data_IF_716304820439
#
_entry.id   IF_716304820439
#
_cell.length_a   1.000
_cell.length_b   1.000
_cell.length_c   1.000
_cell.angle_alpha   90.00
_cell.angle_beta   90.00
_cell.angle_gamma   90.00
#
_symmetry.space_group_name_H-M   'P 1'
#
loop_
_entity.id
_entity.type
_entity.pdbx_description
1 polymer ?
2 polymer ?
3 water ?
#
# COMPACT_ATOMS: atom_id res chain seq x y z
N UNK A 5 11.02 -23.59 13.08
CA UNK A 5 12.14 -23.75 12.09
C UNK A 5 13.48 -23.26 12.65
N UNK A 6 14.56 -23.61 11.94
CA UNK A 6 15.92 -23.12 12.19
C UNK A 6 16.66 -22.95 10.85
N UNK A 7 17.72 -22.12 10.82
CA UNK A 7 18.59 -22.03 9.62
C UNK A 7 19.11 -23.39 9.07
N UNK A 8 19.57 -24.28 9.95
CA UNK A 8 19.95 -25.64 9.54
C UNK A 8 18.80 -26.44 8.92
N UNK A 9 17.60 -26.27 9.44
CA UNK A 9 16.38 -26.87 8.88
C UNK A 9 16.06 -26.29 7.50
N UNK A 10 16.10 -24.96 7.38
CA UNK A 10 15.99 -24.30 6.10
C UNK A 10 17.03 -24.86 5.14
N UNK A 11 18.23 -25.08 5.66
CA UNK A 11 19.35 -25.69 4.92
C UNK A 11 18.96 -27.05 4.38
N UNK A 12 18.45 -27.90 5.27
CA UNK A 12 17.95 -29.23 4.89
C UNK A 12 16.90 -29.16 3.77
N UNK A 13 15.98 -28.20 3.85
CA UNK A 13 14.94 -28.03 2.83
C UNK A 13 15.45 -27.55 1.48
N UNK A 14 16.38 -26.59 1.51
CA UNK A 14 16.92 -26.05 0.26
C UNK A 14 17.71 -27.14 -0.46
N UNK A 15 18.51 -27.88 0.30
CA UNK A 15 19.43 -28.83 -0.29
C UNK A 15 18.68 -30.02 -0.87
N UNK A 16 17.58 -30.38 -0.20
CA UNK A 16 16.62 -31.34 -0.69
C UNK A 16 16.09 -30.92 -2.06
N UNK A 17 15.77 -29.64 -2.25
CA UNK A 17 15.19 -29.15 -3.49
C UNK A 17 16.20 -29.12 -4.65
N UNK A 18 17.44 -28.74 -4.35
CA UNK A 18 18.50 -28.69 -5.35
C UNK A 18 18.76 -30.10 -5.90
N UNK A 19 18.71 -31.09 -5.01
CA UNK A 19 18.93 -32.49 -5.39
C UNK A 19 17.69 -33.09 -6.07
N UNK A 20 16.57 -33.14 -5.36
CA UNK A 20 15.31 -33.65 -5.90
C UNK A 20 14.77 -32.73 -6.99
N UNK A 21 14.96 -33.14 -8.25
CA UNK A 21 14.38 -32.47 -9.42
C UNK A 21 15.26 -31.40 -10.06
N UNK A 22 15.24 -30.18 -9.51
CA UNK A 22 15.98 -29.04 -10.07
C UNK A 22 17.48 -29.24 -10.05
N UNK A 23 17.94 -30.25 -10.80
CA UNK A 23 19.32 -30.77 -10.71
C UNK A 23 20.24 -30.36 -11.85
N UNK A 24 19.72 -29.60 -12.81
CA UNK A 24 20.54 -29.10 -13.92
C UNK A 24 21.59 -28.12 -13.39
N UNK A 25 21.14 -27.14 -12.60
CA UNK A 25 22.06 -26.14 -12.04
C UNK A 25 22.81 -26.65 -10.81
N UNK A 26 24.07 -26.25 -10.71
CA UNK A 26 24.82 -26.34 -9.45
C UNK A 26 25.00 -24.94 -8.85
N UNK A 27 24.94 -23.92 -9.72
CA UNK A 27 25.20 -22.52 -9.33
C UNK A 27 23.90 -21.66 -9.38
N UNK A 28 23.59 -21.02 -8.25
CA UNK A 28 22.36 -20.26 -8.09
C UNK A 28 22.68 -18.88 -7.50
N UNK A 29 22.01 -17.82 -7.96
CA UNK A 29 22.05 -16.55 -7.23
C UNK A 29 21.24 -16.74 -5.94
N UNK A 30 21.53 -15.94 -4.92
CA UNK A 30 20.73 -15.97 -3.72
C UNK A 30 19.28 -15.54 -4.05
N UNK A 31 19.14 -14.53 -4.89
CA UNK A 31 17.80 -14.04 -5.27
C UNK A 31 16.92 -15.15 -5.86
N UNK A 32 17.45 -15.90 -6.84
CA UNK A 32 16.62 -16.87 -7.54
C UNK A 32 16.17 -18.04 -6.68
N UNK A 33 16.92 -18.34 -5.62
CA UNK A 33 16.50 -19.36 -4.66
C UNK A 33 15.23 -18.97 -3.92
N UNK A 34 15.07 -17.68 -3.64
CA UNK A 34 13.91 -17.22 -2.86
C UNK A 34 12.84 -16.49 -3.68
N UNK A 35 13.21 -15.93 -4.83
CA UNK A 35 12.27 -15.14 -5.64
C UNK A 35 12.19 -15.59 -7.11
N UNK A 36 12.86 -16.70 -7.44
CA UNK A 36 12.88 -17.21 -8.81
C UNK A 36 11.60 -17.93 -9.20
N UNK A 37 11.54 -18.43 -10.43
CA UNK A 37 10.39 -19.17 -10.93
C UNK A 37 10.38 -20.64 -10.51
N UNK A 38 11.55 -21.26 -10.58
CA UNK A 38 11.70 -22.70 -10.39
C UNK A 38 11.45 -23.15 -8.95
N UNK A 39 11.52 -22.19 -8.04
CA UNK A 39 11.39 -22.48 -6.60
C UNK A 39 10.12 -21.85 -6.00
N UNK A 40 9.25 -21.33 -6.88
CA UNK A 40 8.06 -20.55 -6.48
C UNK A 40 7.09 -21.26 -5.54
N UNK A 41 7.02 -22.58 -5.65
CA UNK A 41 6.09 -23.36 -4.83
C UNK A 41 6.75 -24.01 -3.60
N UNK A 42 8.06 -23.78 -3.44
CA UNK A 42 8.82 -24.35 -2.32
C UNK A 42 8.64 -23.59 -1.00
N UNK A 43 8.85 -24.31 0.10
CA UNK A 43 8.71 -23.76 1.45
C UNK A 43 9.65 -22.58 1.74
N UNK A 44 10.75 -22.49 0.99
CA UNK A 44 11.74 -21.42 1.18
C UNK A 44 11.59 -20.20 0.25
N UNK A 45 10.60 -20.22 -0.64
CA UNK A 45 10.34 -19.03 -1.44
C UNK A 45 9.95 -17.90 -0.49
N UNK A 46 10.31 -16.66 -0.82
CA UNK A 46 10.05 -15.53 0.06
C UNK A 46 10.92 -15.44 1.31
N UNK A 47 11.67 -16.51 1.61
CA UNK A 47 12.64 -16.48 2.72
C UNK A 47 13.54 -15.27 2.58
N UNK A 48 13.75 -14.54 3.68
CA UNK A 48 14.59 -13.34 3.70
C UNK A 48 16.06 -13.69 3.44
N UNK A 49 16.83 -12.76 2.86
CA UNK A 49 18.26 -13.03 2.54
C UNK A 49 19.04 -13.40 3.79
N UNK A 50 18.76 -12.70 4.88
CA UNK A 50 19.52 -12.88 6.13
C UNK A 50 19.44 -14.33 6.63
N UNK A 51 18.25 -14.89 6.63
CA UNK A 51 18.02 -16.25 7.11
C UNK A 51 18.52 -17.27 6.08
N UNK A 52 18.36 -16.95 4.80
CA UNK A 52 18.87 -17.75 3.70
C UNK A 52 20.38 -17.91 3.78
N UNK A 53 21.10 -16.82 4.05
CA UNK A 53 22.54 -16.91 4.24
C UNK A 53 22.97 -17.80 5.42
N UNK A 54 22.23 -17.73 6.53
CA UNK A 54 22.52 -18.61 7.66
C UNK A 54 22.21 -20.09 7.35
N UNK A 55 21.18 -20.33 6.52
CA UNK A 55 20.87 -21.66 6.04
C UNK A 55 22.03 -22.18 5.20
N UNK A 56 22.51 -21.33 4.31
CA UNK A 56 23.59 -21.66 3.39
C UNK A 56 24.93 -21.85 4.10
N UNK A 57 25.14 -21.11 5.18
CA UNK A 57 26.35 -21.20 6.02
C UNK A 57 26.42 -22.56 6.73
N UNK A 58 25.27 -23.05 7.24
CA UNK A 58 25.20 -24.37 7.83
C UNK A 58 25.51 -25.46 6.79
N UNK A 59 24.97 -25.28 5.58
CA UNK A 59 25.31 -26.15 4.43
C UNK A 59 26.79 -26.09 4.11
N UNK A 60 27.35 -24.89 3.95
CA UNK A 60 28.78 -24.74 3.69
C UNK A 60 29.66 -25.47 4.72
N UNK A 61 29.28 -25.39 6.00
CA UNK A 61 29.99 -26.10 7.10
C UNK A 61 30.03 -27.61 6.91
N UNK A 62 28.99 -28.16 6.29
CA UNK A 62 28.89 -29.59 5.96
C UNK A 62 29.42 -29.91 4.57
N UNK A 63 30.05 -28.92 3.91
CA UNK A 63 30.68 -29.08 2.58
C UNK A 63 29.66 -29.24 1.44
N UNK A 64 28.39 -28.99 1.75
CA UNK A 64 27.31 -29.13 0.78
C UNK A 64 27.11 -27.90 -0.10
N UNK A 65 27.85 -26.84 0.18
CA UNK A 65 27.65 -25.56 -0.48
C UNK A 65 28.89 -24.70 -0.31
N UNK A 66 29.14 -23.86 -1.31
CA UNK A 66 30.13 -22.80 -1.16
C UNK A 66 29.47 -21.49 -1.58
N UNK A 67 29.52 -20.51 -0.69
CA UNK A 67 28.85 -19.23 -0.96
C UNK A 67 29.79 -18.31 -1.75
N UNK A 68 29.22 -17.63 -2.75
CA UNK A 68 29.94 -16.58 -3.50
C UNK A 68 29.41 -15.21 -3.09
N UNK A 69 30.29 -14.40 -2.53
CA UNK A 69 29.89 -13.13 -1.94
C UNK A 69 30.32 -11.90 -2.73
N UNK A 70 31.03 -12.09 -3.84
CA UNK A 70 31.44 -10.93 -4.63
C UNK A 70 30.21 -10.22 -5.22
N UNK A 71 30.23 -8.90 -5.13
CA UNK A 71 29.09 -8.07 -5.49
C UNK A 71 28.68 -8.17 -6.95
N UNK A 72 29.63 -8.49 -7.84
CA UNK A 72 29.39 -8.63 -9.28
C UNK A 72 28.68 -9.92 -9.67
N UNK A 73 28.45 -10.78 -8.70
CA UNK A 73 27.79 -12.04 -8.97
C UNK A 73 27.67 -12.94 -7.76
N UNK A 74 26.77 -12.53 -6.87
CA UNK A 74 26.55 -13.18 -5.58
C UNK A 74 25.74 -14.44 -5.77
N UNK A 75 26.02 -15.44 -4.95
CA UNK A 75 25.24 -16.65 -5.01
C UNK A 75 25.90 -17.80 -4.31
N UNK A 76 25.57 -19.00 -4.75
CA UNK A 76 25.94 -20.20 -4.03
C UNK A 76 26.11 -21.36 -5.02
N UNK A 77 27.12 -22.19 -4.78
CA UNK A 77 27.23 -23.47 -5.50
C UNK A 77 26.97 -24.60 -4.55
N UNK A 78 26.16 -25.56 -4.99
CA UNK A 78 25.86 -26.75 -4.20
C UNK A 78 26.68 -27.93 -4.70
N UNK A 79 27.04 -28.79 -3.77
CA UNK A 79 27.87 -29.96 -4.04
C UNK A 79 27.12 -31.20 -3.54
N UNK B 1 40.80 -25.54 -0.34
CA UNK B 1 40.66 -24.48 -1.40
C UNK B 1 39.25 -24.44 -1.99
N UNK B 2 38.99 -23.39 -2.78
CA UNK B 2 37.68 -23.16 -3.42
C UNK B 2 37.36 -24.24 -4.42
N UNK B 3 36.08 -24.60 -4.48
CA UNK B 3 35.58 -25.45 -5.53
C UNK B 3 34.69 -24.67 -6.51
N UNK B 4 34.85 -23.34 -6.56
CA UNK B 4 34.09 -22.51 -7.49
C UNK B 4 34.99 -22.05 -8.64
N UNK B 5 34.55 -22.27 -9.87
CA UNK B 5 35.32 -21.94 -11.07
C UNK B 5 35.08 -20.51 -11.58
N UNK B 6 36.00 -20.01 -12.39
CA UNK B 6 35.82 -18.74 -13.09
C UNK B 6 34.55 -18.76 -13.97
N UNK B 7 34.32 -19.89 -14.62
CA UNK B 7 33.06 -20.20 -15.30
C UNK B 7 31.81 -20.12 -14.41
N UNK B 8 31.87 -20.70 -13.20
CA UNK B 8 30.79 -20.58 -12.21
C UNK B 8 30.49 -19.12 -11.88
N UNK B 9 31.56 -18.34 -11.66
CA UNK B 9 31.40 -16.92 -11.33
C UNK B 9 30.89 -16.09 -12.53
N UNK B 10 31.32 -16.44 -13.73
CA UNK B 10 30.81 -15.84 -14.96
C UNK B 10 29.30 -16.09 -15.18
N UNK B 11 28.81 -17.29 -14.85
CA UNK B 11 27.38 -17.59 -14.92
C UNK B 11 26.68 -16.60 -14.01
N UNK B 12 27.17 -16.58 -12.78
CA UNK B 12 26.59 -15.79 -11.71
C UNK B 12 26.54 -14.28 -11.94
N UNK B 13 27.56 -13.72 -12.59
CA UNK B 13 27.56 -12.29 -12.96
C UNK B 13 26.39 -12.02 -13.88
N UNK B 14 26.18 -12.93 -14.83
CA UNK B 14 25.10 -12.78 -15.81
C UNK B 14 23.73 -13.05 -15.17
N UNK B 15 23.62 -14.12 -14.39
CA UNK B 15 22.39 -14.40 -13.65
C UNK B 15 22.01 -13.29 -12.66
N UNK B 16 22.99 -12.56 -12.12
CA UNK B 16 22.70 -11.41 -11.27
C UNK B 16 22.09 -10.21 -12.03
N UNK B 17 22.65 -9.91 -13.20
CA UNK B 17 22.17 -8.82 -14.05
C UNK B 17 20.74 -9.10 -14.54
N UNK B 18 20.49 -10.38 -14.80
CA UNK B 18 19.17 -10.91 -15.09
C UNK B 18 18.18 -10.71 -13.95
N UNK B 19 18.65 -11.01 -12.74
CA UNK B 19 17.83 -10.95 -11.55
C UNK B 19 17.34 -9.52 -11.25
N UNK B 20 18.25 -8.55 -11.34
CA UNK B 20 17.94 -7.17 -10.99
C UNK B 20 16.96 -6.57 -12.01
N UNK B 21 17.10 -6.97 -13.27
CA UNK B 21 16.13 -6.60 -14.31
C UNK B 21 14.77 -7.25 -14.08
N UNK B 22 14.79 -8.52 -13.67
CA UNK B 22 13.55 -9.23 -13.30
C UNK B 22 12.76 -8.51 -12.16
N UNK B 23 13.48 -8.01 -11.15
CA UNK B 23 12.88 -7.23 -10.04
C UNK B 23 12.16 -5.95 -10.56
N UNK B 24 12.84 -5.21 -11.44
CA UNK B 24 12.20 -4.08 -12.11
C UNK B 24 11.03 -4.46 -13.04
N UNK B 25 11.11 -5.62 -13.68
CA UNK B 25 10.05 -6.10 -14.59
C UNK B 25 8.76 -6.37 -13.78
N UNK B 26 8.94 -6.96 -12.61
CA UNK B 26 7.83 -7.33 -11.74
C UNK B 26 7.13 -6.07 -11.25
N UNK B 27 7.94 -5.09 -10.85
CA UNK B 27 7.46 -3.77 -10.47
C UNK B 27 6.65 -3.06 -11.59
N UNK B 28 7.04 -3.25 -12.84
CA UNK B 28 6.33 -2.69 -14.00
C UNK B 28 5.00 -3.40 -14.22
N UNK B 29 5.03 -4.73 -14.20
CA UNK B 29 3.86 -5.60 -14.33
C UNK B 29 2.78 -5.20 -13.34
N UNK B 30 3.22 -4.96 -12.09
CA UNK B 30 2.34 -4.52 -11.00
C UNK B 30 1.69 -3.17 -11.30
N UNK B 31 2.45 -2.28 -11.95
CA UNK B 31 1.98 -0.91 -12.20
C UNK B 31 1.05 -0.83 -13.41
N UNK B 32 1.35 -1.63 -14.43
CA UNK B 32 0.50 -1.73 -15.61
C UNK B 32 -0.97 -1.98 -15.28
N UNK B 33 -1.21 -2.87 -14.33
CA UNK B 33 -2.56 -3.16 -13.88
C UNK B 33 -3.05 -2.15 -12.84
N UNK B 34 -2.13 -1.57 -12.07
CA UNK B 34 -2.47 -0.55 -11.07
C UNK B 34 -3.40 0.52 -11.64
N UNK B 35 -3.20 0.88 -12.91
CA UNK B 35 -4.10 1.82 -13.55
C UNK B 35 -5.11 1.11 -14.42
N UNK C 5 4.98 -6.36 -49.12
CA UNK C 5 3.74 -5.67 -49.56
C UNK C 5 3.76 -4.17 -49.24
N UNK C 6 2.71 -3.46 -49.65
CA UNK C 6 2.61 -2.01 -49.37
C UNK C 6 2.18 -1.82 -47.92
N UNK C 7 2.40 -0.61 -47.36
CA UNK C 7 2.02 -0.35 -45.96
C UNK C 7 0.55 -0.66 -45.69
N UNK C 8 -0.28 -0.37 -46.68
CA UNK C 8 -1.73 -0.55 -46.61
C UNK C 8 -2.12 -1.97 -46.27
N UNK C 9 -1.42 -2.93 -46.89
CA UNK C 9 -1.74 -4.33 -46.69
C UNK C 9 -1.18 -4.85 -45.40
N UNK C 10 0.02 -4.37 -45.04
CA UNK C 10 0.60 -4.60 -43.73
C UNK C 10 -0.40 -4.16 -42.64
N UNK C 11 -0.93 -2.95 -42.80
CA UNK C 11 -1.93 -2.40 -41.88
C UNK C 11 -3.20 -3.21 -41.79
N UNK C 12 -3.68 -3.67 -42.95
CA UNK C 12 -4.86 -4.48 -43.05
C UNK C 12 -4.66 -5.77 -42.24
N UNK C 13 -3.44 -6.28 -42.30
CA UNK C 13 -3.03 -7.50 -41.59
C UNK C 13 -2.95 -7.31 -40.07
N UNK C 14 -2.25 -6.26 -39.64
CA UNK C 14 -2.16 -5.90 -38.21
C UNK C 14 -3.52 -5.68 -37.57
N UNK C 15 -4.37 -4.91 -38.26
CA UNK C 15 -5.70 -4.63 -37.74
C UNK C 15 -6.52 -5.92 -37.66
N UNK C 16 -6.49 -6.74 -38.72
CA UNK C 16 -7.13 -8.06 -38.75
C UNK C 16 -6.75 -8.84 -37.50
N UNK C 17 -5.46 -8.81 -37.16
CA UNK C 17 -5.00 -9.45 -35.94
C UNK C 17 -5.52 -8.78 -34.67
N UNK C 18 -5.38 -7.45 -34.60
CA UNK C 18 -5.86 -6.70 -33.44
C UNK C 18 -7.34 -7.04 -33.25
N UNK C 19 -8.14 -6.73 -34.26
CA UNK C 19 -9.57 -7.03 -34.32
C UNK C 19 -9.94 -8.45 -33.90
N UNK C 20 -9.55 -9.43 -34.72
CA UNK C 20 -9.84 -10.83 -34.45
C UNK C 20 -9.32 -11.32 -33.10
N UNK C 21 -8.21 -10.73 -32.62
CA UNK C 21 -7.70 -11.07 -31.30
C UNK C 21 -8.47 -10.33 -30.18
N UNK C 22 -9.34 -9.40 -30.57
CA UNK C 22 -10.14 -8.62 -29.63
C UNK C 22 -9.32 -7.70 -28.73
N UNK C 23 -8.44 -6.91 -29.35
CA UNK C 23 -7.50 -6.09 -28.59
C UNK C 23 -7.57 -4.60 -28.94
N UNK C 24 -8.64 -4.19 -29.63
CA UNK C 24 -8.90 -2.78 -29.80
C UNK C 24 -9.06 -2.13 -28.41
N UNK C 25 -8.98 -0.80 -28.33
CA UNK C 25 -9.02 -0.09 -27.04
C UNK C 25 -7.65 -0.16 -26.31
N UNK C 26 -6.85 -1.14 -26.70
CA UNK C 26 -5.58 -1.45 -26.03
C UNK C 26 -4.45 -0.59 -26.60
N UNK C 27 -3.48 -0.26 -25.76
CA UNK C 27 -2.35 0.55 -26.19
C UNK C 27 -1.20 -0.44 -26.45
N UNK C 28 -0.58 -0.32 -27.61
CA UNK C 28 0.57 -1.16 -27.98
C UNK C 28 1.84 -0.33 -28.12
N UNK C 29 3.01 -0.87 -27.78
CA UNK C 29 4.25 -0.26 -28.25
C UNK C 29 4.44 -0.69 -29.69
N UNK C 30 5.24 0.07 -30.44
CA UNK C 30 5.65 -0.37 -31.77
C UNK C 30 6.46 -1.69 -31.70
N UNK C 31 7.36 -1.77 -30.71
CA UNK C 31 8.18 -2.98 -30.47
C UNK C 31 7.38 -4.25 -30.28
N UNK C 32 6.31 -4.21 -29.49
CA UNK C 32 5.60 -5.45 -29.15
C UNK C 32 4.77 -6.01 -30.29
N UNK C 33 4.33 -5.15 -31.22
CA UNK C 33 3.66 -5.60 -32.42
C UNK C 33 4.55 -6.44 -33.32
N UNK C 34 5.85 -6.11 -33.37
CA UNK C 34 6.78 -6.83 -34.26
C UNK C 34 7.76 -7.80 -33.55
N UNK C 35 7.87 -7.68 -32.22
CA UNK C 35 8.87 -8.45 -31.45
C UNK C 35 8.34 -9.14 -30.19
N UNK C 36 7.02 -9.08 -29.97
CA UNK C 36 6.42 -9.67 -28.78
C UNK C 36 6.04 -11.13 -28.95
N UNK C 37 5.76 -11.80 -27.82
CA UNK C 37 5.27 -13.19 -27.81
C UNK C 37 3.95 -13.32 -28.57
N UNK C 38 2.97 -12.49 -28.21
CA UNK C 38 1.61 -12.54 -28.75
C UNK C 38 1.54 -12.52 -30.28
N UNK C 39 2.55 -11.91 -30.89
CA UNK C 39 2.53 -11.61 -32.32
C UNK C 39 3.32 -12.64 -33.14
N UNK C 40 4.13 -13.47 -32.47
CA UNK C 40 5.03 -14.48 -33.07
C UNK C 40 4.54 -15.17 -34.35
N UNK C 41 3.28 -15.60 -34.35
CA UNK C 41 2.71 -16.39 -35.46
C UNK C 41 2.35 -15.55 -36.68
N UNK C 42 2.21 -14.24 -36.49
CA UNK C 42 1.64 -13.39 -37.54
C UNK C 42 2.68 -12.93 -38.57
N UNK C 43 2.19 -12.55 -39.76
CA UNK C 43 3.02 -12.20 -40.91
C UNK C 43 3.89 -10.96 -40.66
N UNK C 44 3.37 -10.01 -39.89
CA UNK C 44 4.08 -8.78 -39.62
C UNK C 44 5.06 -8.91 -38.45
N UNK C 45 5.18 -10.12 -37.89
CA UNK C 45 6.28 -10.36 -36.95
C UNK C 45 7.60 -10.13 -37.69
N UNK C 46 8.52 -9.44 -37.02
CA UNK C 46 9.80 -9.08 -37.61
C UNK C 46 9.80 -7.89 -38.55
N UNK C 47 8.65 -7.26 -38.76
CA UNK C 47 8.59 -6.07 -39.61
C UNK C 47 9.45 -4.91 -39.04
N UNK C 48 10.13 -4.17 -39.93
CA UNK C 48 10.89 -2.99 -39.55
C UNK C 48 9.96 -1.88 -39.00
N UNK C 49 10.49 -1.11 -38.06
CA UNK C 49 9.72 -0.03 -37.43
C UNK C 49 9.22 1.04 -38.40
N UNK C 50 10.03 1.41 -39.39
CA UNK C 50 9.65 2.45 -40.35
C UNK C 50 8.45 2.07 -41.19
N UNK C 51 8.45 0.83 -41.68
CA UNK C 51 7.34 0.28 -42.47
C UNK C 51 6.10 0.05 -41.58
N UNK C 52 6.31 -0.41 -40.35
CA UNK C 52 5.24 -0.49 -39.38
C UNK C 52 4.51 0.83 -39.23
N UNK C 53 5.26 1.93 -39.12
CA UNK C 53 4.76 3.26 -38.84
C UNK C 53 3.99 3.82 -40.03
N UNK C 54 4.42 3.41 -41.21
CA UNK C 54 3.70 3.70 -42.44
C UNK C 54 2.39 2.95 -42.48
N UNK C 55 2.41 1.70 -42.05
CA UNK C 55 1.24 0.83 -42.00
C UNK C 55 0.17 1.28 -41.02
N UNK C 56 0.59 1.78 -39.86
CA UNK C 56 -0.33 2.24 -38.79
C UNK C 56 -0.88 3.62 -39.10
N UNK C 57 -0.09 4.39 -39.81
CA UNK C 57 -0.39 5.74 -40.14
C UNK C 57 -1.28 5.81 -41.39
N UNK C 58 -1.57 4.63 -41.95
CA UNK C 58 -2.62 4.45 -42.94
C UNK C 58 -3.89 3.90 -42.27
N UNK C 59 -3.70 3.09 -41.23
CA UNK C 59 -4.80 2.62 -40.38
C UNK C 59 -5.40 3.80 -39.63
N UNK C 60 -4.53 4.72 -39.25
CA UNK C 60 -4.92 5.98 -38.63
C UNK C 60 -5.87 6.75 -39.57
N UNK C 61 -5.66 6.59 -40.87
CA UNK C 61 -6.51 7.29 -41.85
C UNK C 61 -7.90 6.66 -41.99
N UNK C 62 -8.01 5.35 -41.79
CA UNK C 62 -9.32 4.70 -41.73
C UNK C 62 -9.94 4.91 -40.35
N UNK C 63 -9.34 5.82 -39.58
CA UNK C 63 -9.71 6.09 -38.18
C UNK C 63 -9.71 4.81 -37.32
N UNK C 64 -8.88 3.85 -37.73
CA UNK C 64 -8.72 2.55 -37.03
C UNK C 64 -7.55 2.52 -36.03
N UNK C 65 -6.69 3.55 -36.07
CA UNK C 65 -5.54 3.66 -35.13
C UNK C 65 -5.12 5.12 -34.82
N UNK C 66 -4.41 5.33 -33.71
CA UNK C 66 -3.75 6.62 -33.47
C UNK C 66 -2.37 6.42 -32.90
N UNK C 67 -1.36 6.99 -33.55
CA UNK C 67 0.05 6.88 -33.12
C UNK C 67 0.30 7.81 -31.97
N UNK C 68 0.94 7.27 -30.94
CA UNK C 68 1.20 7.95 -29.70
C UNK C 68 2.71 8.06 -29.54
N UNK C 69 3.19 9.25 -29.22
CA UNK C 69 4.59 9.36 -28.83
C UNK C 69 4.73 9.85 -27.38
N UNK C 70 5.53 9.15 -26.59
CA UNK C 70 5.85 9.51 -25.20
C UNK C 70 7.36 9.64 -24.99
N UNK C 71 7.81 10.14 -23.83
CA UNK C 71 9.22 10.43 -23.64
C UNK C 71 10.14 9.29 -24.07
N UNK C 72 9.77 8.07 -23.73
CA UNK C 72 10.69 6.97 -23.95
C UNK C 72 10.33 5.98 -25.07
N UNK C 73 9.43 6.41 -25.96
CA UNK C 73 9.18 5.70 -27.25
C UNK C 73 7.83 5.96 -27.88
N UNK C 74 7.48 5.15 -28.87
CA UNK C 74 6.20 5.31 -29.57
C UNK C 74 5.34 4.06 -29.50
N UNK C 75 4.06 4.25 -29.78
CA UNK C 75 3.08 3.20 -29.66
C UNK C 75 1.86 3.66 -30.43
N UNK C 76 0.74 3.00 -30.16
CA UNK C 76 -0.44 3.10 -31.00
C UNK C 76 -1.65 2.56 -30.22
N UNK C 77 -2.78 3.23 -30.36
CA UNK C 77 -4.07 2.75 -29.85
C UNK C 77 -4.93 2.36 -31.04
N UNK C 78 -5.57 1.18 -31.01
CA UNK C 78 -6.51 0.79 -32.06
C UNK C 78 -7.96 1.01 -31.60
N UNK C 79 -8.84 1.26 -32.57
CA UNK C 79 -10.27 1.49 -32.30
C UNK C 79 -11.13 0.51 -33.11
N UNK D 1 -9.76 15.69 -33.12
CA UNK D 1 -9.03 15.69 -31.80
C UNK D 1 -8.56 14.32 -31.38
N UNK D 2 -7.44 14.27 -30.66
CA UNK D 2 -6.93 12.98 -30.16
C UNK D 2 -7.98 12.19 -29.41
N UNK D 3 -7.96 10.88 -29.57
CA UNK D 3 -8.78 9.93 -28.82
C UNK D 3 -7.95 9.16 -27.80
N UNK D 4 -6.78 9.70 -27.47
CA UNK D 4 -5.80 9.03 -26.59
C UNK D 4 -5.78 9.78 -25.26
N UNK D 5 -5.97 9.06 -24.16
CA UNK D 5 -6.07 9.67 -22.84
C UNK D 5 -4.72 9.79 -22.10
N UNK D 6 -4.71 10.58 -21.02
CA UNK D 6 -3.58 10.62 -20.05
C UNK D 6 -3.24 9.23 -19.47
N UNK D 7 -4.26 8.47 -19.09
CA UNK D 7 -4.08 7.12 -18.63
C UNK D 7 -3.38 6.24 -19.70
N UNK D 8 -3.87 6.27 -20.94
CA UNK D 8 -3.24 5.56 -22.08
C UNK D 8 -1.75 5.86 -22.24
N UNK D 9 -1.40 7.14 -22.17
CA UNK D 9 -0.02 7.62 -22.27
C UNK D 9 0.81 7.14 -21.07
N UNK D 10 0.22 7.11 -19.89
CA UNK D 10 0.87 6.54 -18.70
C UNK D 10 1.18 5.05 -18.84
N UNK D 11 0.19 4.31 -19.36
CA UNK D 11 0.35 2.90 -19.73
C UNK D 11 1.44 2.69 -20.78
N UNK D 12 1.46 3.51 -21.85
CA UNK D 12 2.49 3.42 -22.89
C UNK D 12 3.91 3.62 -22.31
N UNK D 13 4.09 4.62 -21.45
CA UNK D 13 5.41 4.83 -20.82
C UNK D 13 5.90 3.61 -20.02
N UNK D 14 5.01 2.99 -19.24
CA UNK D 14 5.33 1.73 -18.56
C UNK D 14 5.67 0.58 -19.51
N UNK D 15 4.84 0.41 -20.54
CA UNK D 15 5.05 -0.59 -21.59
C UNK D 15 6.38 -0.41 -22.31
N UNK D 16 6.77 0.85 -22.52
CA UNK D 16 8.09 1.13 -23.08
C UNK D 16 9.24 0.68 -22.15
N UNK D 17 9.07 0.89 -20.85
CA UNK D 17 10.02 0.39 -19.84
C UNK D 17 10.13 -1.14 -19.85
N UNK D 18 8.96 -1.81 -19.81
CA UNK D 18 8.81 -3.26 -20.00
C UNK D 18 9.56 -3.81 -21.24
N UNK D 19 9.44 -3.10 -22.36
CA UNK D 19 10.08 -3.46 -23.62
C UNK D 19 11.60 -3.30 -23.55
N UNK D 20 12.08 -2.22 -22.94
CA UNK D 20 13.56 -2.04 -22.82
C UNK D 20 14.21 -3.12 -21.97
N UNK D 21 13.60 -3.41 -20.83
CA UNK D 21 13.98 -4.52 -19.99
C UNK D 21 13.95 -5.87 -20.70
N UNK D 22 12.93 -6.09 -21.51
CA UNK D 22 12.80 -7.33 -22.28
C UNK D 22 13.92 -7.48 -23.28
N UNK D 23 14.37 -6.35 -23.85
CA UNK D 23 15.47 -6.34 -24.82
C UNK D 23 16.82 -6.64 -24.14
N UNK D 24 17.06 -5.96 -23.02
CA UNK D 24 18.19 -6.27 -22.14
C UNK D 24 18.28 -7.75 -21.74
N UNK D 25 17.14 -8.34 -21.41
CA UNK D 25 17.08 -9.75 -21.02
C UNK D 25 17.47 -10.71 -22.15
N UNK D 26 17.15 -10.36 -23.39
CA UNK D 26 17.55 -11.15 -24.56
C UNK D 26 19.08 -11.14 -24.72
N UNK D 27 19.69 -9.97 -24.52
CA UNK D 27 21.14 -9.84 -24.60
C UNK D 27 21.78 -10.75 -23.59
N UNK D 28 21.34 -10.63 -22.36
CA UNK D 28 21.82 -11.43 -21.25
C UNK D 28 21.62 -12.91 -21.53
N UNK D 29 20.45 -13.28 -22.07
CA UNK D 29 20.13 -14.65 -22.43
C UNK D 29 21.09 -15.22 -23.50
N UNK D 30 21.47 -14.37 -24.45
CA UNK D 30 22.52 -14.74 -25.41
C UNK D 30 23.87 -14.97 -24.71
N UNK D 31 24.18 -14.12 -23.75
CA UNK D 31 25.46 -14.22 -23.02
C UNK D 31 25.54 -15.49 -22.18
N UNK D 32 24.43 -15.84 -21.54
CA UNK D 32 24.37 -17.06 -20.73
C UNK D 32 24.56 -18.35 -21.53
N UNK D 33 24.06 -18.39 -22.76
CA UNK D 33 24.30 -19.51 -23.67
C UNK D 33 25.75 -19.55 -24.19
N UNK D 34 26.36 -18.37 -24.32
CA UNK D 34 27.78 -18.27 -24.60
C UNK D 34 28.63 -18.56 -23.34
N UNK D 35 28.02 -19.19 -22.34
CA UNK D 35 28.73 -19.60 -21.12
C UNK D 35 28.30 -20.98 -20.63
N UNK D 36 27.60 -21.72 -21.49
CA UNK D 36 27.06 -23.05 -21.15
C UNK D 36 27.15 -24.02 -22.33
N UNK E 5 1.30 -8.71 -6.32
CA UNK E 5 2.14 -8.43 -5.12
C UNK E 5 2.12 -9.59 -4.12
N UNK E 6 3.29 -9.91 -3.57
CA UNK E 6 3.44 -11.01 -2.61
C UNK E 6 3.36 -10.49 -1.17
N UNK E 7 3.02 -11.37 -0.20
CA UNK E 7 2.92 -10.93 1.20
C UNK E 7 4.23 -10.39 1.80
N UNK E 8 5.37 -10.82 1.25
CA UNK E 8 6.67 -10.32 1.72
C UNK E 8 6.90 -8.84 1.38
N UNK E 9 6.47 -8.41 0.20
CA UNK E 9 6.62 -6.99 -0.20
C UNK E 9 5.59 -6.12 0.49
N UNK E 10 4.42 -6.70 0.75
CA UNK E 10 3.47 -6.10 1.68
C UNK E 10 4.11 -5.92 3.06
N UNK E 11 4.79 -6.95 3.54
CA UNK E 11 5.47 -6.94 4.84
C UNK E 11 6.51 -5.83 4.97
N UNK E 12 7.30 -5.63 3.92
CA UNK E 12 8.33 -4.57 3.90
C UNK E 12 7.73 -3.16 3.88
N UNK E 13 6.66 -2.98 3.12
CA UNK E 13 5.91 -1.71 3.12
C UNK E 13 5.39 -1.35 4.51
N UNK E 14 4.74 -2.30 5.17
CA UNK E 14 4.29 -2.09 6.54
C UNK E 14 5.48 -1.84 7.48
N UNK E 15 6.49 -2.71 7.43
CA UNK E 15 7.69 -2.56 8.27
C UNK E 15 8.41 -1.24 8.05
N UNK E 16 8.60 -0.87 6.77
CA UNK E 16 9.19 0.44 6.42
C UNK E 16 8.41 1.57 7.10
N UNK E 17 7.08 1.54 7.02
CA UNK E 17 6.26 2.59 7.63
C UNK E 17 6.40 2.61 9.15
N UNK E 18 6.53 1.43 9.75
CA UNK E 18 6.72 1.32 11.20
C UNK E 18 8.09 1.87 11.64
N UNK E 19 9.13 1.67 10.83
CA UNK E 19 10.47 2.21 11.10
C UNK E 19 10.49 3.75 11.24
N UNK E 20 9.72 4.42 10.39
CA UNK E 20 9.57 5.87 10.43
C UNK E 20 8.19 6.27 10.97
N UNK E 21 7.92 5.90 12.21
CA UNK E 21 6.61 6.09 12.85
C UNK E 21 6.74 6.65 14.28
N UNK E 22 7.97 6.82 14.74
CA UNK E 22 8.24 7.25 16.10
C UNK E 22 8.86 6.14 16.93
N UNK E 23 8.51 4.91 16.57
CA UNK E 23 9.04 3.70 17.22
C UNK E 23 9.21 2.61 16.17
N UNK E 24 10.25 1.79 16.32
CA UNK E 24 10.44 0.61 15.47
C UNK E 24 9.81 -0.63 16.12
N UNK E 25 9.32 -0.44 17.35
CA UNK E 25 8.92 -1.52 18.25
C UNK E 25 7.59 -1.23 18.96
N UNK E 26 6.54 -1.01 18.18
CA UNK E 26 5.26 -0.74 18.79
C UNK E 26 4.20 -1.84 18.54
N UNK E 27 3.10 -1.68 19.25
CA UNK E 27 1.97 -2.58 19.25
C UNK E 27 0.88 -1.88 18.43
N UNK E 28 0.24 -2.66 17.55
CA UNK E 28 -0.84 -2.17 16.66
C UNK E 28 -1.94 -3.18 16.51
N UNK E 29 -3.18 -2.69 16.35
CA UNK E 29 -4.27 -3.55 15.94
C UNK E 29 -4.15 -3.78 14.43
N UNK E 30 -4.70 -4.88 13.97
CA UNK E 30 -4.84 -5.14 12.54
C UNK E 30 -5.64 -4.02 11.91
N UNK E 31 -6.75 -3.64 12.56
CA UNK E 31 -7.63 -2.56 12.07
C UNK E 31 -6.92 -1.20 11.87
N UNK E 32 -6.04 -0.82 12.77
CA UNK E 32 -5.41 0.51 12.70
C UNK E 32 -4.37 0.59 11.60
N UNK E 33 -3.78 -0.55 11.25
CA UNK E 33 -2.87 -0.61 10.12
C UNK E 33 -3.56 -0.33 8.78
N UNK E 34 -4.79 -0.82 8.61
CA UNK E 34 -5.43 -0.68 7.30
C UNK E 34 -6.54 0.38 7.22
N UNK E 35 -6.98 0.89 8.37
CA UNK E 35 -8.17 1.74 8.45
C UNK E 35 -7.99 2.93 9.38
N UNK E 36 -6.86 2.96 10.09
CA UNK E 36 -6.55 4.06 10.99
C UNK E 36 -6.26 5.35 10.25
N UNK E 37 -6.14 6.43 11.00
CA UNK E 37 -5.86 7.75 10.43
C UNK E 37 -4.43 7.91 9.91
N UNK E 38 -3.46 7.48 10.71
CA UNK E 38 -2.04 7.71 10.41
C UNK E 38 -1.46 6.84 9.28
N UNK E 39 -2.33 6.06 8.62
CA UNK E 39 -1.88 5.08 7.63
C UNK E 39 -2.56 5.15 6.24
N UNK E 40 -3.57 6.00 6.10
CA UNK E 40 -4.37 6.09 4.86
C UNK E 40 -3.58 6.29 3.56
N UNK E 41 -2.45 6.97 3.65
CA UNK E 41 -1.62 7.30 2.50
C UNK E 41 -0.86 6.10 1.92
N UNK E 42 -0.68 5.06 2.72
CA UNK E 42 0.20 3.96 2.35
C UNK E 42 -0.48 2.91 1.47
N UNK E 43 0.35 2.17 0.74
CA UNK E 43 -0.09 1.19 -0.25
C UNK E 43 -0.94 0.06 0.32
N UNK E 44 -0.77 -0.21 1.61
CA UNK E 44 -1.36 -1.36 2.25
C UNK E 44 -2.68 -1.04 2.94
N UNK E 45 -3.07 0.23 2.90
CA UNK E 45 -4.38 0.66 3.37
C UNK E 45 -5.50 -0.02 2.57
N UNK E 46 -6.59 -0.36 3.25
CA UNK E 46 -7.68 -1.10 2.62
C UNK E 46 -7.45 -2.59 2.45
N UNK E 47 -6.28 -3.09 2.84
CA UNK E 47 -5.99 -4.52 2.72
C UNK E 47 -6.85 -5.39 3.62
N UNK E 48 -7.45 -6.42 3.04
CA UNK E 48 -8.29 -7.34 3.79
C UNK E 48 -7.43 -8.04 4.83
N UNK E 49 -8.07 -8.39 5.95
CA UNK E 49 -7.37 -8.89 7.11
C UNK E 49 -6.50 -10.12 6.84
N UNK E 50 -6.96 -10.99 5.95
CA UNK E 50 -6.24 -12.22 5.62
C UNK E 50 -4.98 -11.99 4.81
N UNK E 51 -5.00 -10.97 3.94
CA UNK E 51 -3.81 -10.56 3.20
C UNK E 51 -2.80 -9.84 4.11
N UNK E 52 -3.29 -8.93 4.94
CA UNK E 52 -2.48 -8.29 5.96
C UNK E 52 -1.82 -9.33 6.88
N UNK E 53 -2.62 -10.29 7.37
CA UNK E 53 -2.10 -11.32 8.26
C UNK E 53 -0.99 -12.08 7.57
N UNK E 54 -1.19 -12.41 6.31
CA UNK E 54 -0.23 -13.17 5.54
C UNK E 54 1.08 -12.40 5.50
N UNK E 55 0.97 -11.10 5.20
CA UNK E 55 2.09 -10.16 5.19
C UNK E 55 2.80 -10.05 6.53
N UNK E 56 2.02 -10.00 7.61
CA UNK E 56 2.54 -10.00 8.97
C UNK E 56 3.14 -11.37 9.35
N UNK E 57 2.64 -12.45 8.74
CA UNK E 57 3.19 -13.77 8.99
C UNK E 57 4.57 -13.91 8.33
N UNK E 58 4.75 -13.30 7.17
CA UNK E 58 6.04 -13.22 6.51
C UNK E 58 7.01 -12.41 7.36
N UNK E 59 6.55 -11.27 7.86
CA UNK E 59 7.34 -10.44 8.74
C UNK E 59 7.67 -11.19 10.05
N UNK E 60 6.77 -12.06 10.50
CA UNK E 60 7.02 -12.86 11.70
C UNK E 60 8.12 -13.90 11.47
N UNK E 61 8.14 -14.47 10.27
CA UNK E 61 9.14 -15.48 9.90
C UNK E 61 10.53 -14.87 9.91
N UNK E 62 10.62 -13.62 9.47
CA UNK E 62 11.87 -12.88 9.49
C UNK E 62 12.25 -12.35 10.89
N UNK E 63 11.47 -12.70 11.91
CA UNK E 63 11.61 -12.21 13.30
C UNK E 63 11.37 -10.68 13.46
N UNK E 64 10.71 -10.10 12.48
CA UNK E 64 10.42 -8.66 12.47
C UNK E 64 9.07 -8.29 13.06
N UNK E 65 8.21 -9.29 13.29
CA UNK E 65 6.91 -9.07 13.95
C UNK E 65 6.45 -10.30 14.73
N UNK E 66 5.53 -10.10 15.66
CA UNK E 66 4.83 -11.22 16.30
C UNK E 66 3.36 -10.88 16.37
N UNK E 67 2.54 -11.77 15.81
CA UNK E 67 1.11 -11.57 15.79
C UNK E 67 0.57 -11.89 17.18
N UNK E 68 -0.36 -11.05 17.65
CA UNK E 68 -0.98 -11.23 18.93
C UNK E 68 -2.45 -11.58 18.71
N UNK E 69 -2.89 -12.69 19.28
CA UNK E 69 -4.28 -13.05 19.18
C UNK E 69 -4.80 -13.18 20.58
N UNK E 70 -5.77 -12.34 20.92
CA UNK E 70 -6.33 -12.34 22.25
C UNK E 70 -7.87 -12.33 22.16
N UNK E 71 -8.55 -12.75 23.24
CA UNK E 71 -10.00 -12.63 23.30
C UNK E 71 -10.39 -11.20 22.89
N UNK E 72 -11.30 -11.11 21.92
CA UNK E 72 -11.83 -9.83 21.38
C UNK E 72 -10.94 -9.06 20.39
N UNK E 73 -9.83 -9.66 19.97
CA UNK E 73 -9.13 -9.12 18.82
C UNK E 73 -7.70 -9.52 18.59
N UNK E 74 -7.16 -9.06 17.46
CA UNK E 74 -5.82 -9.44 17.08
C UNK E 74 -5.03 -8.22 16.74
N UNK E 75 -3.73 -8.34 17.00
CA UNK E 75 -2.81 -7.27 16.75
C UNK E 75 -1.43 -7.83 16.44
N UNK E 76 -0.45 -6.93 16.46
CA UNK E 76 0.92 -7.29 16.09
C UNK E 76 1.89 -6.38 16.84
N UNK E 77 3.05 -6.93 17.22
CA UNK E 77 4.18 -6.17 17.73
C UNK E 77 5.28 -6.20 16.69
N UNK E 78 5.95 -5.08 16.51
CA UNK E 78 7.06 -5.04 15.58
C UNK E 78 8.39 -5.01 16.32
N UNK E 79 9.42 -5.59 15.71
CA UNK E 79 10.75 -5.64 16.33
C UNK E 79 11.82 -5.00 15.47
N UNK F 1 10.15 -18.85 22.47
CA UNK F 1 9.10 -18.22 23.32
C UNK F 1 8.64 -16.87 22.78
N UNK F 2 7.48 -16.41 23.27
CA UNK F 2 6.91 -15.11 22.90
C UNK F 2 7.81 -13.92 23.29
N UNK F 3 7.81 -12.89 22.45
CA UNK F 3 8.51 -11.64 22.73
C UNK F 3 7.52 -10.49 23.01
N UNK F 4 6.27 -10.83 23.29
CA UNK F 4 5.34 -9.75 23.65
C UNK F 4 5.03 -9.81 25.13
N UNK F 5 5.14 -8.64 25.75
CA UNK F 5 5.09 -8.50 27.17
C UNK F 5 3.66 -8.29 27.69
N UNK F 6 3.53 -8.37 28.99
CA UNK F 6 2.32 -7.94 29.68
C UNK F 6 1.99 -6.48 29.31
N UNK F 7 3.01 -5.61 29.25
CA UNK F 7 2.74 -4.23 28.90
C UNK F 7 2.17 -4.12 27.49
N UNK F 8 2.76 -4.85 26.55
CA UNK F 8 2.29 -4.86 25.15
C UNK F 8 0.81 -5.21 25.04
N UNK F 9 0.41 -6.25 25.78
CA UNK F 9 -0.96 -6.77 25.70
C UNK F 9 -1.96 -5.77 26.31
N UNK F 10 -1.52 -5.01 27.31
CA UNK F 10 -2.29 -3.90 27.90
C UNK F 10 -2.49 -2.74 26.91
N UNK F 11 -1.42 -2.40 26.18
CA UNK F 11 -1.50 -1.41 25.11
C UNK F 11 -2.50 -1.87 24.02
N UNK F 12 -2.35 -3.11 23.54
CA UNK F 12 -3.22 -3.71 22.51
C UNK F 12 -4.72 -3.63 22.86
N UNK F 13 -5.06 -3.96 24.10
CA UNK F 13 -6.41 -3.91 24.61
C UNK F 13 -6.97 -2.49 24.52
N UNK F 14 -6.18 -1.51 24.96
CA UNK F 14 -6.60 -0.12 24.90
C UNK F 14 -6.82 0.34 23.46
N UNK F 15 -5.96 -0.10 22.56
CA UNK F 15 -6.08 0.16 21.12
C UNK F 15 -7.27 -0.52 20.48
N UNK F 16 -7.63 -1.73 20.93
CA UNK F 16 -8.89 -2.35 20.49
C UNK F 16 -10.12 -1.51 20.93
N UNK F 17 -10.11 -1.05 22.18
CA UNK F 17 -11.16 -0.17 22.70
C UNK F 17 -11.23 1.11 21.87
N UNK F 18 -10.07 1.72 21.64
CA UNK F 18 -9.96 2.92 20.79
C UNK F 18 -10.51 2.70 19.37
N UNK F 19 -10.20 1.56 18.76
CA UNK F 19 -10.75 1.15 17.47
C UNK F 19 -12.27 1.08 17.42
N UNK F 20 -12.87 0.48 18.45
CA UNK F 20 -14.32 0.46 18.63
C UNK F 20 -14.89 1.89 18.67
N UNK F 21 -14.25 2.77 19.42
CA UNK F 21 -14.65 4.18 19.46
C UNK F 21 -14.49 4.90 18.11
N UNK F 22 -13.39 4.60 17.42
CA UNK F 22 -13.17 5.25 16.13
C UNK F 22 -14.17 4.80 15.06
N UNK F 23 -14.60 3.55 15.14
CA UNK F 23 -15.57 3.00 14.19
C UNK F 23 -16.94 3.66 14.42
N UNK F 24 -17.33 3.81 15.68
CA UNK F 24 -18.60 4.49 15.96
C UNK F 24 -18.52 5.95 15.49
N UNK F 25 -17.38 6.60 15.73
CA UNK F 25 -17.20 7.99 15.33
C UNK F 25 -17.31 8.20 13.83
N UNK F 26 -16.82 7.25 13.05
CA UNK F 26 -16.88 7.35 11.60
C UNK F 26 -18.31 7.26 11.09
N UNK F 27 -19.14 6.46 11.74
CA UNK F 27 -20.57 6.36 11.38
C UNK F 27 -21.37 7.58 11.79
N UNK F 28 -20.95 8.24 12.87
CA UNK F 28 -21.58 9.49 13.32
C UNK F 28 -21.20 10.67 12.43
N UNK F 29 -19.92 10.73 12.07
CA UNK F 29 -19.42 11.80 11.21
C UNK F 29 -19.96 11.64 9.79
N UNK F 30 -20.39 10.41 9.49
CA UNK F 30 -21.13 10.09 8.26
C UNK F 30 -22.55 10.68 8.30
N UNK F 31 -23.22 10.48 9.43
CA UNK F 31 -24.58 10.97 9.65
C UNK F 31 -24.64 12.50 9.78
N UNK F 32 -23.56 13.09 10.30
CA UNK F 32 -23.37 14.54 10.34
C UNK F 32 -22.90 15.12 9.00
N UNK G 5 -14.95 35.73 36.75
CA UNK G 5 -15.75 36.32 35.65
C UNK G 5 -17.21 35.86 35.73
N UNK G 6 -18.12 36.83 35.68
CA UNK G 6 -19.56 36.59 35.77
C UNK G 6 -20.09 35.79 34.57
N UNK G 7 -21.31 35.22 34.69
CA UNK G 7 -21.97 34.54 33.56
C UNK G 7 -22.06 35.39 32.28
N UNK G 8 -22.58 36.61 32.41
CA UNK G 8 -22.84 37.45 31.24
C UNK G 8 -21.60 37.94 30.48
N UNK G 9 -20.45 38.00 31.16
CA UNK G 9 -19.20 38.38 30.48
C UNK G 9 -18.67 37.25 29.59
N UNK G 10 -18.75 36.02 30.07
CA UNK G 10 -18.55 34.84 29.21
C UNK G 10 -19.56 34.84 28.07
N UNK G 11 -20.80 35.22 28.38
CA UNK G 11 -21.88 35.29 27.39
C UNK G 11 -21.53 36.20 26.22
N UNK G 12 -21.08 37.41 26.53
CA UNK G 12 -20.59 38.34 25.51
C UNK G 12 -19.50 37.70 24.65
N UNK G 13 -18.52 37.05 25.28
CA UNK G 13 -17.39 36.49 24.54
C UNK G 13 -17.80 35.27 23.72
N UNK G 14 -18.66 34.43 24.28
CA UNK G 14 -19.26 33.33 23.52
C UNK G 14 -19.94 33.90 22.28
N UNK G 15 -20.82 34.88 22.49
CA UNK G 15 -21.63 35.45 21.40
C UNK G 15 -20.78 36.07 20.28
N UNK G 16 -19.69 36.73 20.67
CA UNK G 16 -18.78 37.36 19.69
C UNK G 16 -18.11 36.32 18.80
N UNK G 17 -17.67 35.20 19.39
CA UNK G 17 -17.01 34.13 18.63
C UNK G 17 -17.96 33.57 17.58
N UNK G 18 -19.19 33.32 18.00
CA UNK G 18 -20.24 32.77 17.14
C UNK G 18 -20.50 33.72 15.97
N UNK G 19 -20.73 34.99 16.30
CA UNK G 19 -21.11 36.01 15.33
C UNK G 19 -20.03 36.23 14.25
N UNK G 20 -18.77 36.29 14.67
CA UNK G 20 -17.70 36.62 13.73
C UNK G 20 -17.41 35.54 12.67
N UNK G 21 -17.68 34.28 13.01
CA UNK G 21 -17.36 33.15 12.14
C UNK G 21 -18.43 32.88 11.09
N UNK G 22 -19.57 33.55 11.21
CA UNK G 22 -20.72 33.29 10.34
C UNK G 22 -21.42 32.01 10.76
N UNK G 23 -21.66 31.89 12.06
CA UNK G 23 -22.36 30.74 12.66
C UNK G 23 -23.63 31.20 13.36
N UNK G 24 -24.19 32.30 12.85
CA UNK G 24 -25.29 33.04 13.51
C UNK G 24 -26.62 32.28 13.68
N UNK G 25 -26.73 31.10 13.09
CA UNK G 25 -27.86 30.19 13.37
C UNK G 25 -27.39 28.75 13.58
N UNK G 26 -26.17 28.60 14.08
CA UNK G 26 -25.60 27.27 14.29
C UNK G 26 -25.99 26.69 15.64
N UNK G 27 -26.12 25.37 15.64
CA UNK G 27 -26.44 24.59 16.83
C UNK G 27 -25.13 23.98 17.40
N UNK G 28 -24.94 24.09 18.71
CA UNK G 28 -23.73 23.57 19.36
C UNK G 28 -24.14 22.78 20.60
N UNK G 29 -23.36 21.75 20.96
CA UNK G 29 -23.50 21.13 22.26
C UNK G 29 -22.75 22.01 23.24
N UNK G 30 -23.17 22.04 24.50
CA UNK G 30 -22.42 22.75 25.51
C UNK G 30 -20.98 22.22 25.64
N UNK G 31 -20.81 20.89 25.58
CA UNK G 31 -19.48 20.26 25.64
C UNK G 31 -18.56 20.76 24.53
N UNK G 32 -19.03 20.78 23.28
CA UNK G 32 -18.18 21.20 22.17
C UNK G 32 -17.74 22.65 22.30
N UNK G 33 -18.55 23.50 22.95
CA UNK G 33 -18.17 24.91 23.17
C UNK G 33 -16.94 25.02 24.05
N UNK G 34 -16.89 24.23 25.12
CA UNK G 34 -15.83 24.37 26.14
C UNK G 34 -14.72 23.31 26.03
N UNK G 35 -14.94 22.34 25.15
CA UNK G 35 -14.12 21.13 25.06
C UNK G 35 -13.90 20.60 23.65
N UNK G 36 -14.56 21.21 22.66
CA UNK G 36 -14.49 20.75 21.29
C UNK G 36 -13.22 21.14 20.56
N UNK G 37 -12.98 20.50 19.42
CA UNK G 37 -11.74 20.72 18.69
C UNK G 37 -11.69 21.96 17.79
N UNK G 38 -12.80 22.70 17.73
CA UNK G 38 -12.86 23.96 16.98
C UNK G 38 -12.57 25.15 17.88
N UNK G 39 -12.83 24.98 19.18
CA UNK G 39 -12.70 26.07 20.17
C UNK G 39 -11.45 25.94 21.07
N UNK G 40 -10.57 25.00 20.72
CA UNK G 40 -9.35 24.71 21.50
C UNK G 40 -8.48 25.91 21.90
N UNK G 41 -8.28 26.84 20.95
CA UNK G 41 -7.52 28.08 21.19
C UNK G 41 -8.42 29.27 21.47
N UNK G 42 -9.67 28.98 21.84
CA UNK G 42 -10.61 29.99 22.29
C UNK G 42 -10.37 30.28 23.77
N UNK G 43 -10.89 31.40 24.24
CA UNK G 43 -10.68 31.83 25.62
C UNK G 43 -11.60 31.11 26.59
N UNK G 44 -12.76 30.67 26.09
CA UNK G 44 -13.74 29.99 26.92
C UNK G 44 -13.52 28.47 26.99
N UNK G 45 -12.57 27.97 26.21
CA UNK G 45 -12.21 26.55 26.29
C UNK G 45 -11.84 26.17 27.72
N UNK G 46 -12.48 25.14 28.28
CA UNK G 46 -12.21 24.71 29.66
C UNK G 46 -13.21 25.20 30.69
N UNK G 47 -14.11 26.10 30.27
CA UNK G 47 -15.17 26.59 31.15
C UNK G 47 -16.07 25.47 31.66
N UNK G 48 -16.45 25.50 32.93
CA UNK G 48 -17.29 24.43 33.47
C UNK G 48 -18.72 24.57 32.98
N UNK G 49 -19.42 23.45 32.81
CA UNK G 49 -20.78 23.48 32.27
C UNK G 49 -21.80 24.34 33.04
N UNK G 50 -21.59 24.49 34.36
CA UNK G 50 -22.55 25.23 35.17
C UNK G 50 -22.54 26.71 34.81
N UNK G 51 -21.32 27.28 34.81
CA UNK G 51 -21.08 28.67 34.47
C UNK G 51 -21.48 28.90 33.02
N UNK G 52 -21.14 27.94 32.15
CA UNK G 52 -21.49 28.07 30.74
C UNK G 52 -23.00 28.15 30.59
N UNK G 53 -23.72 27.25 31.28
CA UNK G 53 -25.18 27.24 31.28
C UNK G 53 -25.76 28.60 31.71
N UNK G 54 -25.20 29.23 32.75
CA UNK G 54 -25.67 30.55 33.15
C UNK G 54 -25.41 31.62 32.10
N UNK G 55 -24.19 31.62 31.54
CA UNK G 55 -23.82 32.52 30.44
C UNK G 55 -24.82 32.41 29.30
N UNK G 56 -25.17 31.17 28.97
CA UNK G 56 -26.13 30.90 27.91
C UNK G 56 -27.53 31.43 28.24
N UNK G 57 -27.94 31.27 29.50
CA UNK G 57 -29.23 31.78 29.99
C UNK G 57 -29.31 33.30 29.88
N UNK G 58 -28.19 33.97 30.14
CA UNK G 58 -28.09 35.41 29.96
C UNK G 58 -28.28 35.80 28.50
N UNK G 59 -27.67 35.04 27.60
CA UNK G 59 -27.89 35.25 26.16
C UNK G 59 -29.35 35.04 25.73
N UNK G 60 -29.96 33.97 26.24
CA UNK G 60 -31.39 33.68 25.97
C UNK G 60 -32.35 34.79 26.43
N UNK G 61 -32.04 35.41 27.58
CA UNK G 61 -32.79 36.61 28.00
C UNK G 61 -32.64 37.78 27.02
N UNK G 62 -31.47 37.89 26.36
CA UNK G 62 -31.27 38.93 25.33
C UNK G 62 -31.73 38.45 23.95
N UNK G 63 -32.44 37.31 23.91
CA UNK G 63 -32.90 36.71 22.65
C UNK G 63 -31.78 36.38 21.65
N UNK G 64 -30.58 36.11 22.19
CA UNK G 64 -29.40 35.86 21.38
C UNK G 64 -29.04 34.37 21.29
N UNK G 65 -29.74 33.56 22.10
CA UNK G 65 -29.56 32.13 22.08
C UNK G 65 -30.84 31.43 22.53
N UNK G 66 -30.95 30.15 22.18
CA UNK G 66 -32.02 29.30 22.67
C UNK G 66 -31.42 27.97 23.10
N UNK G 67 -31.58 27.67 24.37
CA UNK G 67 -31.09 26.45 24.97
C UNK G 67 -32.02 25.28 24.62
N UNK G 68 -31.39 24.20 24.19
CA UNK G 68 -32.07 23.00 23.70
C UNK G 68 -31.80 21.90 24.73
N UNK G 69 -32.86 21.21 25.15
CA UNK G 69 -32.71 20.05 26.02
C UNK G 69 -32.85 18.74 25.21
N UNK G 70 -31.76 17.98 25.06
CA UNK G 70 -31.80 16.65 24.42
C UNK G 70 -31.40 15.52 25.36
N UNK G 71 -32.42 14.83 25.87
CA UNK G 71 -32.28 13.81 26.91
C UNK G 71 -30.99 13.97 27.71
N UNK G 72 -29.99 13.13 27.40
CA UNK G 72 -28.72 13.09 28.14
C UNK G 72 -27.73 14.21 27.77
N UNK G 73 -28.16 15.45 27.91
CA UNK G 73 -27.28 16.60 27.71
C UNK G 73 -27.94 17.89 27.28
N UNK G 74 -27.11 18.86 26.95
CA UNK G 74 -27.58 20.19 26.57
C UNK G 74 -26.92 20.69 25.29
N UNK G 75 -27.67 21.51 24.57
CA UNK G 75 -27.20 22.20 23.39
C UNK G 75 -27.73 23.62 23.37
N UNK G 76 -27.35 24.36 22.34
CA UNK G 76 -27.80 25.76 22.20
C UNK G 76 -27.82 26.15 20.73
N UNK G 77 -28.78 27.00 20.37
CA UNK G 77 -28.76 27.65 19.05
C UNK G 77 -28.58 29.17 19.23
N UNK G 78 -27.71 29.76 18.42
CA UNK G 78 -27.44 31.20 18.50
C UNK G 78 -28.21 31.97 17.42
N UNK G 79 -28.50 33.25 17.69
CA UNK G 79 -29.21 34.13 16.75
C UNK G 79 -28.53 35.49 16.56
N UNK H 1 -38.56 23.97 20.49
CA UNK H 1 -38.60 25.33 21.15
C UNK H 1 -38.56 26.45 20.14
N UNK H 2 -39.35 27.52 20.39
CA UNK H 2 -39.79 28.46 19.34
C UNK H 2 -38.95 28.68 18.09
N UNK H 3 -37.63 28.88 18.17
CA UNK H 3 -36.83 28.98 16.93
C UNK H 3 -35.91 27.77 16.61
N UNK H 4 -36.20 26.64 17.23
CA UNK H 4 -35.42 25.42 17.04
C UNK H 4 -36.22 24.42 16.23
N UNK H 5 -35.60 23.88 15.20
CA UNK H 5 -36.29 22.95 14.32
C UNK H 5 -36.02 21.51 14.71
N UNK H 6 -36.78 20.60 14.12
CA UNK H 6 -36.51 19.18 14.21
C UNK H 6 -35.09 18.85 13.70
N UNK H 7 -34.67 19.45 12.58
CA UNK H 7 -33.33 19.23 12.04
C UNK H 7 -32.27 19.61 13.07
N UNK H 8 -32.47 20.73 13.74
CA UNK H 8 -31.55 21.26 14.76
C UNK H 8 -31.38 20.20 15.85
N UNK H 9 -32.50 19.60 16.29
CA UNK H 9 -32.47 18.59 17.35
C UNK H 9 -31.78 17.29 16.91
N UNK H 10 -32.03 16.90 15.66
CA UNK H 10 -31.45 15.70 15.07
C UNK H 10 -29.93 15.83 14.98
N UNK H 11 -29.45 16.96 14.45
CA UNK H 11 -28.04 17.32 14.44
C UNK H 11 -27.44 17.31 15.85
N UNK H 12 -28.11 17.97 16.79
CA UNK H 12 -27.66 18.01 18.19
C UNK H 12 -27.54 16.63 18.85
N UNK H 13 -28.49 15.74 18.56
CA UNK H 13 -28.43 14.34 19.02
C UNK H 13 -27.19 13.62 18.49
N UNK H 14 -26.91 13.78 17.19
CA UNK H 14 -25.65 13.28 16.63
C UNK H 14 -24.40 13.91 17.24
N UNK H 15 -24.46 15.21 17.46
CA UNK H 15 -23.33 15.90 18.06
C UNK H 15 -23.04 15.45 19.49
N UNK H 16 -24.11 15.15 20.23
CA UNK H 16 -24.02 14.68 21.59
C UNK H 16 -23.40 13.29 21.68
N UNK H 17 -23.75 12.43 20.72
CA UNK H 17 -23.14 11.08 20.56
C UNK H 17 -21.66 11.16 20.29
N UNK H 18 -21.33 11.94 19.29
CA UNK H 18 -19.97 12.33 18.97
C UNK H 18 -19.21 12.72 20.23
N UNK H 19 -19.81 13.60 21.04
CA UNK H 19 -19.16 14.10 22.25
C UNK H 19 -18.88 13.03 23.30
N UNK H 20 -19.84 12.10 23.44
CA UNK H 20 -19.76 11.00 24.39
C UNK H 20 -18.57 10.11 24.03
N UNK H 21 -18.41 9.90 22.73
CA UNK H 21 -17.34 9.12 22.16
C UNK H 21 -15.97 9.81 22.26
N UNK H 22 -15.92 11.12 22.03
CA UNK H 22 -14.69 11.90 22.22
C UNK H 22 -14.17 11.81 23.65
N UNK H 23 -15.09 11.90 24.60
CA UNK H 23 -14.78 11.85 26.02
C UNK H 23 -14.12 10.51 26.37
N UNK H 24 -14.73 9.42 25.92
CA UNK H 24 -14.15 8.10 26.09
C UNK H 24 -12.81 7.99 25.35
N UNK H 25 -12.72 8.53 24.14
CA UNK H 25 -11.44 8.57 23.41
C UNK H 25 -10.34 9.23 24.25
N UNK H 26 -10.64 10.42 24.80
CA UNK H 26 -9.74 11.14 25.71
C UNK H 26 -9.28 10.34 26.97
N UNK H 27 -10.20 9.60 27.60
CA UNK H 27 -9.86 8.70 28.70
C UNK H 27 -8.88 7.59 28.29
N UNK H 28 -9.11 7.00 27.12
CA UNK H 28 -8.23 5.97 26.54
C UNK H 28 -6.82 6.50 26.21
N UNK H 29 -6.73 7.68 25.59
CA UNK H 29 -5.44 8.29 25.34
C UNK H 29 -4.61 8.46 26.62
N UNK H 30 -5.28 8.84 27.72
CA UNK H 30 -4.59 9.00 29.00
C UNK H 30 -4.32 7.66 29.72
N UNK H 31 -5.16 6.67 29.43
CA UNK H 31 -4.98 5.32 29.92
C UNK H 31 -3.77 4.73 29.18
N UNK H 32 -3.70 4.99 27.88
CA UNK H 32 -2.55 4.65 27.04
C UNK H 32 -1.24 5.27 27.56
N UNK H 33 -1.28 6.55 27.94
CA UNK H 33 -0.11 7.22 28.51
C UNK H 33 0.33 6.58 29.83
N UNK H 34 -0.63 6.25 30.70
CA UNK H 34 -0.34 5.64 31.99
C UNK H 34 0.27 4.24 31.85
N UNK H 35 -0.19 3.50 30.84
CA UNK H 35 0.35 2.17 30.53
C UNK H 35 1.76 2.27 29.93
N UNK H 36 1.99 3.29 29.11
CA UNK H 36 3.29 3.50 28.48
C UNK H 36 4.30 4.03 29.49
#
# INVERSE_FOLDING_TARGET
>A
GAMGRRPEEWGKLIYQWVSRSGQNNSVFTLYELTNGEDTEDEEFHGLDEATLLRALQALQQEHKAEIITVSDGRGVKFF
>B
GSRVTEQDKAILQLKQQRDKLRQYQKRIAQQLERERALA
>C
GAMGRRPEEWGKLIYQWVSRSGQNNSVFTLYELTNGEDTEDEEFHGLDEATLLRALQALQQEHKAEIITVSDGRGVKFF
>D
GSRVTEQDKAILQLKQQRDKLRQYQKRIAQQLERERALA
>E
GAMGRRPEEWGKLIYQWVSRSGQNNSVFTLYELTNGEDTEDEEFHGLDEATLLRALQALQQEHKAEIITVSDGRGVKFF
>F
GSRVTEQDKAILQLKQQRDKLRQYQKRIAQQLERERALA
>G
GAMGRRPEEWGKLIYQWVSRSGQNNSVFTLYELTNGEDTEDEEFHGLDEATLLRALQALQQEHKAEIITVSDGRGVKFF
>H
GSRVTEQDKAILQLKQQRDKLRQYQKRIAQQLERERALA
#
